data_IF_412244590608
#
_entry.id   IF_412244590608
#
_cell.length_a   1.000
_cell.length_b   1.000
_cell.length_c   1.000
_cell.angle_alpha   90.00
_cell.angle_beta   90.00
_cell.angle_gamma   90.00
#
_symmetry.space_group_name_H-M   'P 1'
#
loop_
_entity.id
_entity.type
_entity.pdbx_description
1 polymer ?
#
# COMPACT_ATOMS: atom_id res chain seq x y z
N UNK A 1 6.70 25.54 -11.21
CA UNK A 1 6.98 24.49 -11.13
C UNK A 1 6.47 23.58 -10.41
N UNK A 2 5.67 24.03 -9.78
CA UNK A 2 4.72 22.91 -8.52
C UNK A 2 3.84 22.11 -9.20
N UNK A 3 2.90 22.55 -10.01
CA UNK A 3 2.22 22.08 -11.27
C UNK A 3 2.62 20.94 -11.87
N UNK A 4 4.10 21.03 -12.39
CA UNK A 4 5.06 19.93 -13.14
C UNK A 4 5.62 19.00 -12.45
N UNK A 5 5.68 18.90 -10.96
CA UNK A 5 6.45 18.30 -10.05
C UNK A 5 4.70 17.69 -9.78
N UNK A 6 3.97 18.00 -9.26
CA UNK A 6 2.35 17.26 -9.28
C UNK A 6 2.02 16.17 -9.78
N UNK A 7 2.17 16.79 -11.27
CA UNK A 7 1.47 15.61 -12.57
C UNK A 7 2.30 14.49 -12.48
N UNK A 8 4.13 15.17 -12.73
CA UNK A 8 4.70 13.75 -13.42
C UNK A 8 5.02 13.19 -12.03
N UNK A 9 4.47 13.25 -10.67
CA UNK A 9 4.55 12.33 -9.87
C UNK A 9 3.15 11.55 -9.54
N UNK A 10 1.72 12.58 -9.99
CA UNK A 10 0.73 11.65 -10.24
C UNK A 10 0.32 10.62 -10.96
N UNK A 11 0.45 10.91 -12.33
CA UNK A 11 0.81 10.15 -13.51
C UNK A 11 1.10 8.66 -13.17
N UNK A 12 2.72 8.42 -13.00
CA UNK A 12 3.02 7.62 -12.71
C UNK A 12 2.71 6.76 -11.35
N UNK A 13 2.68 7.03 -9.90
CA UNK A 13 2.13 6.55 -8.98
C UNK A 13 0.98 6.40 -9.41
N UNK A 14 -0.25 7.25 -9.80
CA UNK A 14 -1.69 6.52 -9.93
C UNK A 14 -1.32 5.12 -10.93
N UNK A 15 -1.12 5.25 -12.25
CA UNK A 15 -1.05 3.61 -12.65
C UNK A 15 -0.51 2.91 -11.70
N UNK A 16 0.93 2.96 -11.03
CA UNK A 16 1.73 2.07 -10.25
C UNK A 16 0.43 1.41 -9.28
N UNK A 17 -0.57 1.90 -9.23
CA UNK A 17 -1.54 2.19 -7.39
C UNK A 17 -2.57 1.35 -8.53
N UNK A 18 -3.03 1.31 -9.48
CA UNK A 18 -3.77 1.19 -10.38
C UNK A 18 -3.82 -0.39 -10.83
N UNK A 19 -2.41 -0.61 -11.29
CA UNK A 19 -2.16 -1.94 -11.22
C UNK A 19 -1.74 -2.92 -9.76
N UNK A 20 -1.26 -2.16 -9.11
CA UNK A 20 -1.41 -3.02 -7.24
C UNK A 20 -2.76 -3.46 -7.09
N UNK A 21 -3.94 -2.37 -7.11
CA UNK A 21 -5.40 -2.54 -6.85
C UNK A 21 -5.75 -3.54 -7.68
N UNK A 22 -5.45 -4.02 -8.95
CA UNK A 22 -5.97 -4.64 -9.68
C UNK A 22 -5.72 -6.22 -9.69
N UNK A 23 -4.17 -6.37 -9.49
CA UNK A 23 -3.40 -7.57 -8.79
C UNK A 23 -3.93 -8.13 -7.46
N UNK A 24 -4.41 -6.96 -6.62
CA UNK A 24 -4.53 -7.54 -5.55
C UNK A 24 -5.79 -8.13 -5.33
N UNK A 25 -6.99 -7.17 -6.18
CA UNK A 25 -8.28 -7.73 -6.76
C UNK A 25 -8.57 -9.29 -7.23
N UNK A 26 -7.89 -9.27 -8.52
CA UNK A 26 -7.93 -10.34 -9.28
C UNK A 26 -6.82 -11.52 -8.41
N UNK A 27 -6.37 -11.40 -7.19
CA UNK A 27 -5.51 -12.51 -6.61
C UNK A 27 -6.43 -12.51 -4.92
N UNK A 28 -7.28 -13.19 -4.85
CA UNK A 28 -7.98 -13.21 -3.28
C UNK A 28 -7.02 -13.77 -2.40
N UNK A 29 -5.96 -14.54 -2.41
CA UNK A 29 -5.31 -15.08 -1.44
C UNK A 29 -4.21 -14.43 -1.21
N UNK A 30 -3.64 -13.28 -1.86
CA UNK A 30 -2.87 -12.36 -1.83
C UNK A 30 -3.23 -10.94 -1.19
N UNK A 31 -4.77 -10.77 -1.42
CA UNK A 31 -5.47 -9.88 -0.81
C UNK A 31 -5.76 -10.13 0.40
N UNK A 32 -5.97 -11.61 1.34
CA UNK A 32 -6.48 -12.33 2.42
C UNK A 32 -4.82 -11.54 2.86
N UNK A 33 -3.56 -12.53 2.44
CA UNK A 33 -2.25 -12.20 3.07
C UNK A 33 -2.28 -10.68 3.60
N UNK A 34 -2.77 -9.85 2.84
CA UNK A 34 -2.24 -8.37 3.03
C UNK A 34 -2.85 -7.74 3.68
N UNK A 35 -4.10 -8.31 4.25
CA UNK A 35 -5.54 -7.71 5.24
C UNK A 35 -4.87 -8.23 6.53
N UNK A 36 -4.38 -9.54 6.60
CA UNK A 36 -4.00 -10.77 7.45
C UNK A 36 -2.74 -9.43 8.37
N UNK A 37 -1.52 -9.08 7.66
CA UNK A 37 -0.33 -8.14 7.55
C UNK A 37 -0.75 -7.07 7.98
N UNK A 38 -2.08 -6.26 7.74
CA UNK A 38 -2.57 -5.16 7.91
C UNK A 38 -3.06 -5.05 9.54
N UNK A 39 -3.81 -6.39 9.68
CA UNK A 39 -4.55 -6.37 11.04
C UNK A 39 -3.53 -6.60 11.75
N UNK A 40 -2.82 -7.40 11.93
CA UNK A 40 -1.20 -7.83 13.15
C UNK A 40 -0.89 -6.48 12.98
N UNK A 41 -0.38 -5.77 11.86
CA UNK A 41 0.52 -4.35 12.43
C UNK A 41 -0.69 -3.74 13.12
N UNK A 42 -1.70 -3.56 12.95
CA UNK A 42 -2.72 -2.58 13.71
C UNK A 42 -2.54 -3.05 14.90
N UNK A 43 -2.93 -4.29 15.60
CA UNK A 43 -2.85 -4.70 16.70
C UNK A 43 -1.79 -4.85 17.32
N UNK A 44 -0.43 -4.54 16.77
CA UNK A 44 0.49 -4.13 17.64
C UNK A 44 0.81 -2.91 17.75
N UNK A 45 0.39 -2.01 16.56
CA UNK A 45 0.64 0.01 17.30
C UNK A 45 -0.55 0.41 17.68
N UNK A 46 -1.59 -0.46 18.71
CA UNK A 46 -2.78 -0.73 19.63
C UNK A 46 -3.82 0.57 18.79
N UNK A 47 -3.90 -0.14 17.20
CA UNK A 47 -5.09 0.84 16.40
C UNK A 47 -4.09 2.66 15.55
N UNK A 48 -2.97 2.20 16.26
CA UNK A 48 -2.58 3.66 15.71
C UNK A 48 -1.49 3.56 14.00
N UNK A 49 -2.20 4.37 13.31
CA UNK A 49 -1.29 4.42 12.09
C UNK A 49 -0.33 5.08 12.06
N UNK A 50 0.74 4.93 12.22
CA UNK A 50 2.06 5.77 12.55
C UNK A 50 3.01 5.12 11.04
N UNK A 51 3.97 6.26 11.13
CA UNK A 51 4.84 5.89 9.84
C UNK A 51 6.08 4.67 10.39
N UNK A 52 5.91 4.73 11.54
CA UNK A 52 7.11 2.97 11.44
C UNK A 52 5.71 2.20 11.96
N UNK A 53 4.61 2.19 11.70
CA UNK A 53 3.72 0.88 11.43
C UNK A 53 3.67 1.04 10.15
N UNK A 54 3.36 1.80 9.33
CA UNK A 54 3.26 1.78 7.61
C UNK A 54 4.85 0.93 7.13
N UNK A 55 6.04 1.20 7.41
CA UNK A 55 7.27 0.80 7.55
C UNK A 55 7.37 -0.89 7.90
N UNK A 56 6.35 -1.31 8.98
CA UNK A 56 6.25 -2.79 8.77
C UNK A 56 5.69 -3.50 7.91
N UNK A 57 4.92 -3.06 7.38
CA UNK A 57 4.28 -3.80 6.22
C UNK A 57 5.04 -4.16 5.08
N UNK A 58 5.53 -5.30 5.16
CA UNK A 58 6.66 -5.85 4.16
C UNK A 58 6.18 -6.19 3.32
N UNK A 59 5.01 -7.11 3.13
CA UNK A 59 4.35 -7.56 2.20
C UNK A 59 3.39 -6.88 1.59
N UNK A 60 3.07 -5.72 1.64
CA UNK A 60 2.58 -4.52 1.31
C UNK A 60 3.80 -3.82 0.32
N UNK A 61 4.96 -3.65 0.83
CA UNK A 61 5.71 -3.11 0.05
C UNK A 61 6.38 -4.20 -1.27
N UNK A 62 6.32 -5.67 -0.92
CA UNK A 62 6.50 -6.54 -1.97
C UNK A 62 5.43 -6.57 -3.02
N UNK A 63 4.15 -5.79 -2.82
CA UNK A 63 3.29 -5.88 -4.07
C UNK A 63 3.59 -4.46 -4.33
N UNK A 64 3.62 -3.34 -4.35
CA UNK A 64 4.08 -2.21 -5.22
C UNK A 64 5.55 -2.15 -6.00
#
# INVERSE_FOLDING_TARGET
QAFIFFLGGFETSSTAMCFAAHEIAANPEIQLKLQQEIDKVLEESNGEVSYEAINRLEYLDAVI
#
